data_IF_399488029326
#
_entry.id   IF_399488029326
#
_cell.length_a   1.000
_cell.length_b   1.000
_cell.length_c   1.000
_cell.angle_alpha   90.00
_cell.angle_beta   90.00
_cell.angle_gamma   90.00
#
_symmetry.space_group_name_H-M   'P 1'
#
loop_
_entity.id
_entity.type
_entity.pdbx_description
1 polymer ?
#
# COMPACT_ATOMS: atom_id res chain seq x y z
N UNK A 1 34.21 -44.89 -18.01
CA UNK A 1 32.84 -44.29 -16.90
C UNK A 1 33.30 -43.12 -16.07
N UNK A 2 32.03 -42.52 -16.89
CA UNK A 2 31.87 -40.59 -15.92
C UNK A 2 31.57 -40.86 -14.71
N UNK A 3 32.44 -40.59 -13.63
CA UNK A 3 31.97 -40.37 -12.17
C UNK A 3 30.32 -39.94 -12.48
N UNK A 4 29.26 -40.37 -11.95
CA UNK A 4 27.56 -40.16 -11.85
C UNK A 4 27.73 -38.78 -10.85
N UNK A 5 27.49 -37.82 -11.55
CA UNK A 5 26.88 -36.60 -10.54
C UNK A 5 25.81 -37.81 -10.01
N UNK A 6 26.34 -37.90 -8.60
CA UNK A 6 25.61 -38.05 -7.45
C UNK A 6 24.79 -36.10 -7.04
N UNK A 7 23.69 -35.92 -8.00
CA UNK A 7 23.14 -35.02 -7.28
C UNK A 7 22.54 -35.32 -6.03
N UNK A 8 23.32 -34.37 -5.06
CA UNK A 8 23.31 -34.40 -3.43
C UNK A 8 21.57 -34.03 -3.52
N UNK A 9 20.87 -34.85 -2.01
CA UNK A 9 19.82 -34.89 -2.06
C UNK A 9 18.86 -33.51 -1.87
N UNK A 10 17.29 -33.71 -1.38
CA UNK A 10 16.91 -32.41 -1.26
C UNK A 10 18.15 -31.76 0.06
N UNK A 11 18.11 -30.52 0.15
CA UNK A 11 18.91 -29.47 1.09
C UNK A 11 18.33 -28.34 1.07
N UNK A 12 18.17 -27.83 2.68
CA UNK A 12 17.69 -26.41 3.30
C UNK A 12 19.05 -25.92 3.00
N UNK A 13 19.58 -24.59 2.49
CA UNK A 13 20.63 -23.94 2.75
C UNK A 13 20.47 -23.14 3.85
N UNK A 14 21.22 -22.94 5.07
CA UNK A 14 21.33 -21.86 5.89
C UNK A 14 21.28 -21.03 5.55
N UNK A 15 20.53 -20.02 5.91
CA UNK A 15 20.41 -18.26 5.90
C UNK A 15 21.24 -17.27 6.89
N UNK A 16 21.48 -16.46 6.58
CA UNK A 16 22.11 -15.76 7.31
C UNK A 16 21.22 -14.83 7.78
N UNK A 17 20.44 -15.18 9.06
CA UNK A 17 18.96 -14.79 9.62
C UNK A 17 19.16 -15.09 10.84
N UNK A 18 18.81 -14.38 12.05
CA UNK A 18 18.13 -14.49 13.59
C UNK A 18 18.02 -15.85 13.50
N UNK A 19 16.69 -16.45 12.61
CA UNK A 19 16.13 -17.50 12.64
C UNK A 19 17.09 -18.81 12.29
N UNK A 20 17.47 -18.97 11.79
CA UNK A 20 18.93 -19.83 11.37
C UNK A 20 19.51 -19.82 12.14
N UNK A 21 20.50 -19.06 12.69
CA UNK A 21 21.54 -18.42 13.94
C UNK A 21 20.83 -19.51 15.39
N UNK A 22 19.90 -19.66 15.60
CA UNK A 22 19.21 -20.23 16.58
C UNK A 22 19.96 -21.70 16.75
N UNK A 23 20.14 -22.52 15.78
CA UNK A 23 20.85 -23.51 15.64
C UNK A 23 22.13 -23.79 16.28
N UNK A 24 22.86 -22.83 16.42
CA UNK A 24 24.37 -22.81 16.91
C UNK A 24 24.18 -22.27 18.47
N UNK A 25 22.69 -22.13 19.32
CA UNK A 25 22.34 -21.41 20.34
C UNK A 25 22.59 -23.19 21.06
N UNK A 26 23.64 -22.82 22.20
CA UNK A 26 23.94 -23.65 23.37
C UNK A 26 24.67 -25.23 22.54
N UNK A 27 25.61 -24.89 21.58
CA UNK A 27 26.42 -26.14 20.78
C UNK A 27 28.03 -25.59 22.08
N UNK A 28 28.31 -26.41 22.42
CA UNK A 28 29.83 -26.48 22.87
C UNK A 28 30.82 -25.40 21.87
N UNK A 29 30.80 -25.61 20.67
CA UNK A 29 31.23 -24.60 20.06
C UNK A 29 31.32 -23.41 20.63
N UNK A 30 30.03 -23.00 20.71
CA UNK A 30 29.96 -21.54 20.74
C UNK A 30 30.07 -21.05 22.79
N UNK A 31 30.62 -20.20 22.75
CA UNK A 31 30.56 -19.62 24.69
C UNK A 31 29.08 -19.38 25.26
N UNK A 32 29.30 -19.76 26.35
CA UNK A 32 27.56 -19.85 27.04
C UNK A 32 27.28 -18.09 27.10
N UNK A 33 28.18 -17.02 26.66
CA UNK A 33 27.55 -15.81 26.70
C UNK A 33 27.46 -15.34 25.35
N UNK A 34 28.02 -15.84 24.48
CA UNK A 34 27.48 -15.76 22.88
C UNK A 34 26.27 -16.41 22.68
N UNK A 35 25.88 -16.98 23.29
CA UNK A 35 24.86 -18.36 23.33
C UNK A 35 23.40 -17.50 24.19
N UNK A 36 23.85 -16.65 25.18
CA UNK A 36 22.96 -15.44 25.86
C UNK A 36 22.72 -14.63 24.85
N UNK A 37 23.34 -13.76 23.61
CA UNK A 37 23.56 -13.18 23.25
C UNK A 37 22.80 -13.13 22.10
N UNK A 38 22.80 -14.02 21.46
CA UNK A 38 22.06 -15.01 20.11
C UNK A 38 20.54 -14.89 20.85
N UNK A 39 20.73 -15.28 22.03
CA UNK A 39 19.15 -15.91 22.61
C UNK A 39 18.13 -14.51 22.61
N UNK A 40 19.00 -13.61 23.16
CA UNK A 40 17.96 -11.88 23.25
C UNK A 40 18.45 -11.35 22.05
N UNK A 41 18.75 -11.85 20.93
CA UNK A 41 18.47 -11.28 19.49
C UNK A 41 17.54 -12.01 19.37
N UNK A 42 17.08 -13.35 19.25
CA UNK A 42 15.81 -13.84 18.80
C UNK A 42 14.86 -13.63 19.66
N UNK A 43 14.85 -13.43 20.89
CA UNK A 43 13.73 -12.50 21.47
C UNK A 43 13.62 -11.52 21.07
N UNK A 44 14.47 -10.54 20.44
CA UNK A 44 14.81 -8.98 20.20
C UNK A 44 13.68 -9.03 18.44
N UNK A 45 13.99 -10.13 17.80
CA UNK A 45 13.92 -10.26 16.51
C UNK A 45 12.48 -10.20 16.12
N UNK A 46 11.81 -11.27 17.47
CA UNK A 46 10.31 -11.77 17.62
C UNK A 46 9.45 -10.34 17.87
N UNK A 47 10.08 -9.80 19.23
CA UNK A 47 9.02 -8.55 19.27
C UNK A 47 8.93 -7.56 18.25
N UNK A 48 10.29 -7.29 17.58
CA UNK A 48 10.11 -6.20 16.57
C UNK A 48 9.06 -7.01 15.18
N UNK A 49 9.28 -8.16 14.74
CA UNK A 49 8.21 -8.40 13.67
C UNK A 49 7.17 -9.01 14.15
N UNK A 50 6.96 -9.22 15.55
CA UNK A 50 5.37 -9.09 15.95
C UNK A 50 4.71 -7.44 16.17
N UNK A 51 5.77 -6.43 16.77
CA UNK A 51 5.44 -5.46 16.60
C UNK A 51 5.25 -4.97 15.01
N UNK A 52 5.65 -5.19 14.30
CA UNK A 52 5.52 -4.62 12.83
C UNK A 52 4.10 -5.25 12.33
N UNK A 53 3.97 -6.04 12.74
CA UNK A 53 2.47 -7.21 12.54
C UNK A 53 1.37 -6.52 13.10
N UNK A 54 1.88 -6.36 14.57
CA UNK A 54 0.91 -5.69 15.22
C UNK A 54 -0.03 -4.18 14.76
N UNK A 55 1.32 -3.71 14.84
CA UNK A 55 0.82 -2.42 13.70
C UNK A 55 0.22 -1.66 12.60
N UNK A 56 0.32 -3.13 11.99
CA UNK A 56 -0.05 -2.85 10.49
C UNK A 56 -1.43 -3.63 10.94
N UNK A 57 -1.62 -4.68 11.39
CA UNK A 57 -3.04 -5.44 12.31
C UNK A 57 -4.16 -3.99 12.03
N UNK A 58 -3.37 -3.08 13.31
CA UNK A 58 -4.26 -2.73 14.44
C UNK A 58 -4.74 -1.05 13.53
N UNK A 59 -3.64 -1.05 12.88
CA UNK A 59 -3.75 0.98 12.35
C UNK A 59 -4.14 0.90 10.50
N UNK A 60 -3.54 -0.24 9.81
CA UNK A 60 -3.38 0.11 8.18
C UNK A 60 -4.36 -0.55 7.89
N UNK A 61 -5.08 -1.31 8.21
CA UNK A 61 -6.38 -1.76 7.21
C UNK A 61 -7.71 -1.24 7.38
N UNK A 62 -7.74 0.25 7.85
CA UNK A 62 -8.95 0.28 7.38
C UNK A 62 -9.38 0.54 6.10
N UNK A 63 -10.47 0.14 5.82
CA UNK A 63 -10.96 0.64 4.55
C UNK A 63 -10.85 2.39 3.91
N UNK A 64 -10.79 2.50 2.95
CA UNK A 64 -10.50 3.74 2.53
C UNK A 64 -11.46 4.54 1.58
N UNK A 65 -12.65 3.51 1.46
CA UNK A 65 -13.93 3.95 0.68
C UNK A 65 -14.99 3.16 1.71
N UNK A 66 -15.18 3.81 3.33
CA UNK A 66 -16.48 3.45 3.88
C UNK A 66 -17.52 3.49 3.20
N UNK A 67 -18.69 3.50 3.78
CA UNK A 67 -20.27 3.94 3.29
C UNK A 67 -20.58 5.05 4.10
N UNK A 68 -19.86 5.21 5.35
CA UNK A 68 -19.76 6.71 5.85
C UNK A 68 -18.93 8.01 5.02
N UNK A 69 -18.08 7.74 4.84
CA UNK A 69 -17.39 8.44 3.15
C UNK A 69 -17.86 8.51 2.12
N UNK A 70 -18.59 8.12 1.36
CA UNK A 70 -19.00 8.16 0.38
C UNK A 70 -20.38 8.77 0.77
N UNK A 71 -21.19 8.43 1.93
CA UNK A 71 -21.87 10.08 1.99
C UNK A 71 -21.70 10.94 2.83
N UNK A 72 -20.49 11.21 3.02
CA UNK A 72 -19.82 12.73 2.95
C UNK A 72 -19.35 13.44 1.47
N UNK A 73 -19.09 12.45 0.78
CA UNK A 73 -18.86 12.65 -0.64
C UNK A 73 -20.37 12.94 -1.24
N UNK A 74 -21.27 12.37 -1.11
CA UNK A 74 -22.34 12.69 -1.50
C UNK A 74 -22.94 14.19 -0.69
N UNK A 75 -22.70 14.29 0.58
CA UNK A 75 -22.88 15.60 1.39
C UNK A 75 -22.40 16.40 0.66
N UNK A 76 -20.72 16.55 0.42
CA UNK A 76 -19.93 17.27 -0.39
C UNK A 76 -20.77 17.96 -1.64
N UNK A 77 -21.26 16.82 -2.20
CA UNK A 77 -21.72 17.20 -3.60
C UNK A 77 -22.98 18.17 -3.60
N UNK A 78 -24.13 17.65 -2.62
CA UNK A 78 -24.98 18.69 -2.48
C UNK A 78 -24.99 19.61 -1.58
N UNK A 79 -24.60 20.08 -0.83
CA UNK A 79 -24.03 21.11 -0.08
C UNK A 79 -23.35 22.09 -0.37
N UNK A 80 -21.77 21.89 -1.01
CA UNK A 80 -20.96 22.80 -1.00
C UNK A 80 -20.30 22.86 -2.86
N UNK A 81 -20.49 21.47 -3.31
CA UNK A 81 -20.03 21.52 -4.51
C UNK A 81 -20.82 22.79 -5.70
N UNK A 82 -21.85 22.83 -5.47
CA UNK A 82 -22.92 23.79 -6.38
C UNK A 82 -23.47 25.22 -5.39
N UNK A 83 -22.94 25.42 -4.44
CA UNK A 83 -23.11 26.48 -3.70
C UNK A 83 -22.98 27.84 -4.10
N UNK A 84 -23.13 28.96 -4.73
CA UNK A 84 -22.99 30.11 -5.09
C UNK A 84 -21.59 30.84 -4.35
N UNK A 85 -21.42 30.13 -3.05
CA UNK A 85 -21.04 30.42 -1.94
C UNK A 85 -19.33 30.53 -2.29
N UNK A 86 -19.35 29.52 -3.25
CA UNK A 86 -17.84 28.44 -3.28
C UNK A 86 -17.54 28.35 -4.68
N UNK A 87 -18.41 28.46 -5.25
CA UNK A 87 -18.56 29.09 -6.72
C UNK A 87 -17.19 30.06 -7.56
N UNK A 88 -16.59 29.54 -8.18
CA UNK A 88 -15.74 30.50 -9.05
C UNK A 88 -16.26 32.01 -9.79
N UNK A 89 -16.52 32.57 -9.78
CA UNK A 89 -17.81 33.72 -10.24
C UNK A 89 -16.78 34.80 -10.84
N UNK A 90 -15.62 34.65 -11.51
CA UNK A 90 -14.54 35.31 -12.14
C UNK A 90 -14.46 34.49 -13.26
N UNK A 91 -14.40 32.77 -13.41
CA UNK A 91 -14.00 32.34 -14.41
C UNK A 91 -16.15 31.49 -14.21
N UNK A 92 -17.28 31.70 -13.78
CA UNK A 92 -18.08 31.59 -13.97
C UNK A 92 -18.45 29.89 -13.81
N UNK A 93 -17.59 29.36 -13.05
CA UNK A 93 -18.00 27.72 -12.95
C UNK A 93 -18.02 27.29 -11.44
N UNK A 94 -18.98 26.32 -11.58
CA UNK A 94 -19.36 25.73 -9.78
C UNK A 94 -17.86 25.04 -9.58
N UNK A 95 -18.03 24.22 -8.26
CA UNK A 95 -16.71 24.37 -7.40
C UNK A 95 -16.49 22.59 -8.01
N UNK A 96 -17.98 22.28 -7.87
CA UNK A 96 -18.03 20.77 -8.39
C UNK A 96 -17.38 20.45 -10.16
N UNK A 97 -17.47 21.61 -10.72
CA UNK A 97 -16.62 21.34 -12.16
C UNK A 97 -15.37 21.59 -11.68
N UNK A 98 -14.76 22.13 -11.53
CA UNK A 98 -13.46 22.28 -10.81
C UNK A 98 -12.42 21.02 -10.24
N UNK A 99 -13.60 20.25 -9.43
CA UNK A 99 -13.32 19.42 -8.60
C UNK A 99 -13.09 17.87 -9.43
N UNK A 100 -13.79 18.03 -10.68
CA UNK A 100 -14.19 16.82 -11.32
C UNK A 100 -12.83 17.23 -12.63
N UNK A 101 -12.67 18.49 -13.07
CA UNK A 101 -11.38 18.90 -13.74
C UNK A 101 -10.68 18.90 -13.58
N UNK A 102 -9.84 18.19 -11.95
CA UNK A 102 -8.57 18.32 -11.44
C UNK A 102 -8.41 19.51 -11.42
N UNK A 103 -8.48 20.63 -10.74
CA UNK A 103 -7.94 22.01 -11.06
C UNK A 103 -7.26 22.13 -9.41
N UNK A 104 -5.78 22.17 -9.66
CA UNK A 104 -4.77 22.43 -8.32
C UNK A 104 -4.90 23.63 -8.16
N UNK A 105 -5.39 24.32 -8.65
CA UNK A 105 -5.87 26.38 -8.13
C UNK A 105 -6.64 26.08 -6.81
N UNK A 106 -7.37 24.70 -6.56
CA UNK A 106 -8.35 25.00 -5.38
C UNK A 106 -8.23 24.81 -4.14
N UNK A 107 -8.02 25.94 -3.48
CA UNK A 107 -7.39 25.71 -1.97
C UNK A 107 -8.62 25.11 -0.85
N UNK A 108 -9.95 25.59 -1.01
CA UNK A 108 -11.16 25.01 -0.67
C UNK A 108 -11.87 23.64 -0.41
N UNK A 109 -11.26 22.73 -1.74
CA UNK A 109 -11.38 21.76 -2.38
C UNK A 109 -10.63 20.87 -2.41
N UNK A 110 -9.25 20.81 -2.12
CA UNK A 110 -8.12 20.71 -2.49
C UNK A 110 -7.88 18.78 -2.33
N UNK A 111 -8.45 18.68 -0.73
CA UNK A 111 -9.01 16.65 -0.55
C UNK A 111 -9.60 16.22 -1.46
N UNK A 112 -10.76 16.86 -1.97
CA UNK A 112 -11.72 16.61 -3.17
C UNK A 112 -11.24 16.06 -4.17
N UNK A 113 -10.23 17.04 -5.01
CA UNK A 113 -9.33 16.83 -6.28
C UNK A 113 -8.26 15.80 -6.03
N UNK A 114 -7.37 15.87 -5.06
CA UNK A 114 -6.79 15.13 -4.79
C UNK A 114 -7.24 13.37 -5.09
N UNK A 115 -8.46 13.85 -4.03
CA UNK A 115 -9.25 12.37 -4.26
C UNK A 115 -9.93 11.64 -5.44
N UNK A 116 -10.00 12.61 -6.10
CA UNK A 116 -10.60 12.24 -7.92
C UNK A 116 -9.49 12.19 -8.95
N UNK A 117 -8.61 12.75 -8.43
CA UNK A 117 -7.48 12.50 -8.86
C UNK A 117 -7.14 10.92 -8.95
N UNK A 118 -6.80 10.55 -7.75
CA UNK A 118 -6.88 9.19 -6.74
C UNK A 118 -7.61 8.10 -7.90
N UNK A 119 -8.97 8.30 -7.53
CA UNK A 119 -10.29 7.46 -8.16
C UNK A 119 -9.59 7.60 -10.16
N UNK A 120 -9.54 8.35 -10.19
CA UNK A 120 -9.38 8.45 -11.67
C UNK A 120 -8.58 7.40 -12.15
N UNK A 121 -7.04 7.98 -11.60
CA UNK A 121 -5.47 7.22 -11.71
C UNK A 121 -5.98 5.61 -11.31
N UNK A 122 -6.76 5.35 -10.46
CA UNK A 122 -6.86 3.97 -9.54
C UNK A 122 -8.11 3.34 -11.07
N UNK A 123 -8.65 4.00 -11.13
CA UNK A 123 -9.75 3.29 -12.20
C UNK A 123 -9.37 3.29 -13.49
N UNK A 124 -8.14 3.67 -14.24
CA UNK A 124 -7.56 3.41 -15.18
C UNK A 124 -6.50 1.74 -15.19
N UNK A 125 -5.23 2.35 -14.71
CA UNK A 125 -4.60 1.27 -14.32
C UNK A 125 -4.39 0.62 -12.95
N UNK A 126 -4.83 1.72 -11.84
CA UNK A 126 -4.62 1.30 -10.46
C UNK A 126 -4.75 -0.40 -10.42
N UNK A 127 -6.17 -0.93 -10.81
CA UNK A 127 -5.91 -2.70 -10.34
C UNK A 127 -4.89 -2.97 -11.13
N UNK A 128 -4.52 -3.58 -12.25
CA UNK A 128 -3.12 -3.79 -12.84
C UNK A 128 -2.11 -3.68 -12.00
N UNK A 129 -1.72 -2.35 -11.49
CA UNK A 129 -0.60 -1.74 -11.12
C UNK A 129 -0.75 -2.67 -8.82
N UNK A 130 -2.24 -2.82 -8.83
CA UNK A 130 -2.24 -3.44 -7.60
C UNK A 130 -2.17 -4.69 -7.74
N UNK A 131 -2.45 -5.85 -8.72
CA UNK A 131 -2.44 -6.79 -8.67
C UNK A 131 -0.57 -7.06 -8.99
N UNK A 132 0.01 -6.14 -9.33
CA UNK A 132 1.68 -7.04 -9.76
C UNK A 132 2.08 -6.55 -8.26
N UNK A 133 1.45 -5.62 -7.14
CA UNK A 133 1.86 -5.18 -6.75
C UNK A 133 1.78 -6.61 -5.16
N UNK A 134 0.49 -7.06 -5.47
CA UNK A 134 0.07 -8.12 -4.92
C UNK A 134 1.01 -9.31 -4.96
N UNK A 135 1.21 -9.35 -6.72
CA UNK A 135 1.97 -10.64 -6.89
C UNK A 135 3.20 -10.84 -6.17
N UNK A 136 3.53 -9.53 -6.33
CA UNK A 136 5.04 -9.42 -6.32
C UNK A 136 5.55 -9.95 -4.00
N UNK A 137 4.29 -9.13 -3.34
CA UNK A 137 3.86 -9.75 -2.06
C UNK A 137 3.46 -11.15 -1.75
N UNK A 138 2.86 -11.42 -2.47
CA UNK A 138 2.65 -13.19 -2.59
C UNK A 138 3.76 -14.06 -2.86
N UNK A 139 4.09 -13.51 -3.81
CA UNK A 139 5.43 -14.51 -4.29
C UNK A 139 6.74 -14.27 -2.98
N UNK A 140 7.10 -13.13 -2.68
CA UNK A 140 7.54 -13.04 -0.86
C UNK A 140 7.51 -13.56 0.27
N UNK A 141 6.48 -13.82 0.78
CA UNK A 141 5.44 -14.36 1.48
C UNK A 141 5.63 -16.15 1.08
N UNK A 142 5.33 -16.50 -0.24
CA UNK A 142 5.30 -17.72 -0.40
C UNK A 142 6.99 -18.48 -0.37
N UNK A 143 7.53 -17.48 -0.61
CA UNK A 143 8.90 -18.06 -0.22
C UNK A 143 9.72 -18.35 1.17
N UNK A 144 8.83 -17.20 1.84
CA UNK A 144 9.14 -17.30 2.89
C UNK A 144 8.70 -18.45 4.21
N UNK A 145 7.26 -19.08 3.62
CA UNK A 145 6.67 -19.48 4.30
C UNK A 145 7.17 -21.19 3.55
N UNK A 146 7.83 -21.34 2.35
CA UNK A 146 8.46 -23.00 1.71
C UNK A 146 9.54 -22.97 2.16
N UNK A 147 10.36 -21.48 3.11
CA UNK A 147 11.71 -21.54 3.38
C UNK A 147 11.38 -22.61 5.18
N UNK A 148 10.11 -21.82 5.61
CA UNK A 148 9.66 -22.64 6.80
C UNK A 148 9.48 -24.03 7.32
N UNK A 149 8.48 -24.42 5.94
CA UNK A 149 8.69 -26.02 5.50
C UNK A 149 9.96 -27.22 5.31
N UNK A 150 10.30 -26.28 4.63
CA UNK A 150 11.78 -26.60 4.29
C UNK A 150 12.53 -26.80 5.44
N UNK A 151 12.70 -26.14 6.36
CA UNK A 151 13.55 -25.89 7.40
C UNK A 151 12.61 -26.79 8.43
N UNK A 152 11.78 -26.85 8.71
CA UNK A 152 10.88 -28.21 9.10
C UNK A 152 11.30 -29.62 9.34
N UNK A 153 11.26 -29.85 7.90
CA UNK A 153 11.95 -30.83 7.28
C UNK A 153 13.49 -31.06 7.48
N UNK A 154 14.10 -30.38 7.36
CA UNK A 154 15.40 -30.57 7.34
C UNK A 154 15.65 -31.03 9.57
N UNK A 155 14.81 -30.17 10.13
CA UNK A 155 15.27 -30.12 11.93
C UNK A 155 14.53 -31.74 12.00
N UNK A 156 13.46 -32.28 11.19
CA UNK A 156 12.38 -33.40 11.76
C UNK A 156 13.70 -34.81 11.31
N UNK A 157 14.40 -34.38 10.06
CA UNK A 157 15.52 -35.66 9.57
C UNK A 157 16.38 -35.90 10.29
N UNK A 158 16.92 -35.07 11.31
CA UNK A 158 18.01 -35.22 12.24
C UNK A 158 17.53 -36.91 13.41
N UNK A 159 18.09 -37.70 13.64
CA UNK A 159 17.45 -38.50 14.78
C UNK A 159 17.76 -37.82 15.98
N UNK A 160 17.03 -38.50 17.12
CA UNK A 160 16.84 -37.63 18.07
C UNK A 160 18.06 -38.73 19.52
N UNK A 161 19.03 -37.32 19.97
CA UNK A 161 19.99 -37.97 20.82
C UNK A 161 19.71 -37.04 22.25
N UNK A 162 20.34 -37.59 23.19
CA UNK A 162 20.77 -36.91 24.49
C UNK A 162 21.21 -35.63 24.57
N UNK A 163 22.41 -35.36 23.77
CA UNK A 163 22.90 -34.02 23.64
C UNK A 163 23.00 -34.07 22.10
N UNK A 164 22.95 -32.56 21.48
CA UNK A 164 23.42 -32.10 19.95
C UNK A 164 24.76 -32.40 19.85
N UNK A 165 25.42 -32.91 19.42
CA UNK A 165 26.21 -33.61 18.19
C UNK A 165 27.05 -32.86 17.02
N UNK A 166 28.43 -32.44 16.93
CA UNK A 166 28.96 -31.98 15.47
C UNK A 166 30.19 -33.15 15.16
N UNK A 167 29.47 -33.41 13.98
CA UNK A 167 30.56 -34.55 13.39
C UNK A 167 31.13 -33.44 12.80
N UNK A 168 32.52 -33.71 12.60
CA UNK A 168 33.75 -33.28 11.63
C UNK A 168 34.13 -33.92 10.47
N UNK A 169 33.34 -33.85 9.47
CA UNK A 169 33.91 -34.66 8.30
C UNK A 169 35.34 -34.68 8.08
N UNK A 170 36.17 -35.55 8.30
CA UNK A 170 37.67 -35.46 7.90
C UNK A 170 37.88 -35.68 6.14
N UNK A 171 37.50 -34.57 5.19
CA UNK A 171 38.04 -35.06 4.02
C UNK A 171 39.48 -35.97 3.46
N UNK A 172 39.58 -36.62 2.73
CA UNK A 172 40.83 -37.55 2.46
C UNK A 172 41.72 -36.70 1.94
N UNK A 173 42.65 -37.05 1.80
CA UNK A 173 43.74 -35.56 1.81
C UNK A 173 43.40 -34.79 0.73
N UNK A 174 43.93 -33.97 0.57
CA UNK A 174 43.97 -32.82 -0.30
C UNK A 174 42.86 -31.98 -0.66
N UNK A 175 42.45 -31.06 -0.22
CA UNK A 175 41.47 -29.64 -0.51
C UNK A 175 40.07 -29.63 -0.24
N UNK A 176 39.86 -28.38 0.67
CA UNK A 176 38.44 -27.61 1.01
C UNK A 176 37.91 -27.98 1.95
N UNK A 177 37.73 -26.78 2.94
CA UNK A 177 37.39 -26.51 4.59
C UNK A 177 36.12 -27.95 4.55
N UNK A 178 37.13 -28.40 6.14
CA UNK A 178 36.16 -29.46 6.93
C UNK A 178 34.60 -28.67 6.99
N UNK A 179 33.97 -29.67 6.38
CA UNK A 179 32.50 -29.24 6.69
C UNK A 179 31.63 -29.72 7.59
N UNK A 180 31.20 -28.78 8.39
CA UNK A 180 30.87 -29.24 10.20
C UNK A 180 29.15 -30.19 9.75
N UNK A 181 28.63 -31.07 10.28
CA UNK A 181 27.51 -31.67 9.80
C UNK A 181 27.24 -32.16 11.34
N UNK A 182 25.93 -31.64 11.54
CA UNK A 182 24.92 -31.95 13.04
C UNK A 182 24.75 -33.74 12.93
N UNK A 183 25.29 -34.00 13.77
CA UNK A 183 25.03 -35.98 13.77
C UNK A 183 23.50 -35.85 14.22
N UNK A 184 23.32 -35.51 15.13
CA UNK A 184 21.87 -35.75 16.31
C UNK A 184 21.94 -34.60 16.97
N UNK A 185 20.08 -34.12 17.30
CA UNK A 185 19.61 -33.21 17.58
C UNK A 185 18.83 -33.52 18.86
N UNK A 186 19.26 -32.92 20.24
CA UNK A 186 18.26 -32.93 21.60
C UNK A 186 17.08 -33.15 21.17
N UNK A 187 16.05 -33.38 21.77
CA UNK A 187 14.63 -33.52 22.13
C UNK A 187 14.51 -31.70 23.01
N UNK A 188 14.98 -31.44 24.25
CA UNK A 188 15.23 -30.02 24.51
C UNK A 188 15.30 -29.26 23.60
N UNK A 189 16.40 -29.28 22.81
CA UNK A 189 16.84 -28.15 21.59
C UNK A 189 15.29 -28.16 20.25
N UNK A 190 14.86 -29.18 19.60
CA UNK A 190 13.91 -29.36 18.80
C UNK A 190 12.73 -28.80 19.34
N UNK A 191 12.62 -29.06 20.75
CA UNK A 191 11.27 -28.05 21.51
C UNK A 191 11.50 -26.56 21.56
N UNK A 192 12.80 -26.73 21.40
CA UNK A 192 12.67 -25.01 21.37
C UNK A 192 12.87 -24.53 20.25
N UNK A 193 13.63 -25.06 19.41
CA UNK A 193 13.52 -24.47 17.78
C UNK A 193 12.25 -24.05 17.56
N UNK A 194 11.10 -25.31 17.61
CA UNK A 194 9.51 -24.96 17.59
C UNK A 194 9.13 -24.29 17.81
N UNK A 195 9.39 -23.70 19.49
CA UNK A 195 8.65 -22.75 20.42
C UNK A 195 8.93 -21.39 19.66
N UNK A 196 10.37 -21.80 19.79
CA UNK A 196 10.86 -20.45 19.58
C UNK A 196 11.58 -19.67 18.15
N UNK A 197 11.62 -20.31 17.12
CA UNK A 197 11.57 -20.33 15.91
C UNK A 197 10.51 -20.54 14.98
N UNK A 198 9.81 -21.62 14.80
CA UNK A 198 9.19 -22.18 14.03
C UNK A 198 7.46 -21.75 13.86
N UNK A 199 7.61 -21.94 15.24
CA UNK A 199 5.84 -21.36 15.58
C UNK A 199 5.83 -20.13 15.38
N UNK A 200 7.02 -18.74 15.98
CA UNK A 200 6.77 -17.48 15.70
C UNK A 200 7.29 -17.14 14.36
N UNK A 201 8.32 -17.75 13.66
CA UNK A 201 8.23 -17.10 11.96
C UNK A 201 7.00 -17.87 11.29
N UNK A 202 6.10 -18.97 11.53
CA UNK A 202 4.84 -19.45 11.08
C UNK A 202 4.14 -18.32 10.85
N UNK A 203 3.59 -17.82 12.29
CA UNK A 203 2.76 -16.94 12.81
C UNK A 203 3.11 -15.52 11.83
N UNK A 204 3.91 -14.98 11.61
CA UNK A 204 4.56 -13.41 11.90
C UNK A 204 4.13 -13.80 9.92
N UNK A 205 4.88 -14.80 9.38
CA UNK A 205 4.32 -14.71 8.00
C UNK A 205 2.77 -15.38 7.30
N UNK A 206 2.62 -15.74 8.30
CA UNK A 206 0.84 -15.87 8.15
C UNK A 206 -0.32 -15.00 8.17
N UNK A 207 0.33 -14.00 9.39
CA UNK A 207 -0.61 -12.85 9.27
C UNK A 207 -0.07 -11.98 8.35
N UNK A 208 1.33 -12.06 8.45
CA UNK A 208 1.58 -10.72 7.34
C UNK A 208 1.07 -11.04 5.65
N UNK A 209 0.92 -12.48 5.04
CA UNK A 209 0.27 -12.78 4.20
C UNK A 209 -1.28 -12.52 3.84
N UNK A 210 -1.93 -12.57 4.92
CA UNK A 210 -3.42 -11.94 4.46
C UNK A 210 -3.66 -10.54 5.00
N UNK A 211 -2.26 -9.69 5.77
CA UNK A 211 -2.82 -8.90 6.33
C UNK A 211 -2.33 -7.33 5.18
N UNK A 212 -1.04 -7.79 4.83
CA UNK A 212 -0.27 -7.35 3.76
C UNK A 212 -1.03 -7.63 2.46
N UNK A 213 -1.49 -8.18 1.89
CA UNK A 213 -2.55 -8.57 0.44
C UNK A 213 -3.60 -7.73 0.97
N UNK A 214 -4.26 -7.45 1.90
CA UNK A 214 -5.73 -6.56 1.81
C UNK A 214 -5.08 -5.00 2.18
N UNK A 215 -4.11 -4.75 3.14
CA UNK A 215 -3.36 -3.59 3.03
C UNK A 215 -3.15 -2.81 1.71
N UNK A 216 -2.50 -3.88 0.89
CA UNK A 216 -1.88 -3.38 -0.91
C UNK A 216 -3.35 -2.83 -1.50
N UNK A 217 -3.98 -4.19 -1.16
CA UNK A 217 -5.66 -4.12 -1.95
C UNK A 217 -6.32 -2.73 -1.66
N UNK A 218 -6.30 -2.68 -0.43
CA UNK A 218 -7.15 -0.93 -0.08
C UNK A 218 -6.29 -0.09 -0.30
N UNK A 219 -5.19 0.20 -0.86
CA UNK A 219 -4.71 1.36 -1.32
C UNK A 219 -4.83 2.16 -2.96
N UNK A 220 -5.28 3.53 -2.89
CA UNK A 220 -5.77 3.99 -4.37
C UNK A 220 -4.78 4.85 -4.87
N UNK A 221 -3.51 5.36 -3.83
CA UNK A 221 -2.55 6.03 -4.38
C UNK A 221 -1.76 4.77 -4.85
N UNK A 222 -1.34 5.10 -6.31
CA UNK A 222 -0.26 4.32 -7.18
C UNK A 222 1.29 4.30 -6.84
N UNK A 223 1.44 5.67 -6.11
CA UNK A 223 3.16 5.24 -5.47
C UNK A 223 2.88 4.80 -4.06
N UNK A 224 1.41 5.50 -3.86
CA UNK A 224 2.03 4.50 -2.09
C UNK A 224 1.83 2.87 -1.90
N UNK A 225 1.17 2.36 -3.53
CA UNK A 225 1.23 1.05 -3.70
C UNK A 225 2.46 0.24 -4.01
N UNK A 226 3.22 1.38 -4.48
CA UNK A 226 4.85 0.75 -4.60
C UNK A 226 5.29 0.85 -3.69
N UNK A 227 5.39 1.87 -2.66
CA UNK A 227 5.82 2.10 -1.19
C UNK A 227 5.45 1.26 -0.02
N UNK A 228 4.16 1.20 -0.01
CA UNK A 228 3.52 0.26 0.67
C UNK A 228 3.62 -1.66 0.67
N UNK A 229 4.48 -2.38 -0.73
CA UNK A 229 4.48 -3.36 -0.92
C UNK A 229 6.08 -3.52 -0.44
N UNK A 230 7.01 -2.73 -0.71
CA UNK A 230 8.56 -2.79 -0.57
C UNK A 230 8.50 -2.63 1.33
N UNK A 231 8.04 -1.77 1.86
CA UNK A 231 7.64 -1.14 3.19
C UNK A 231 7.18 -2.46 4.01
N UNK A 232 6.68 -3.61 3.11
CA UNK A 232 5.86 -4.94 4.07
C UNK A 232 7.04 -5.76 3.72
N UNK A 233 7.41 -6.08 2.49
CA UNK A 233 8.68 -7.10 2.36
C UNK A 233 9.89 -6.94 3.28
N UNK A 234 10.46 -5.53 3.43
CA UNK A 234 11.12 -5.29 4.68
C UNK A 234 10.96 -5.79 6.09
N UNK A 235 9.92 -6.19 6.62
CA UNK A 235 9.66 -6.73 7.71
C UNK A 235 10.15 -8.42 7.85
N UNK A 236 9.72 -9.03 6.35
CA UNK A 236 10.62 -10.23 6.13
C UNK A 236 12.20 -10.35 6.60
N UNK A 237 12.97 -9.21 5.99
CA UNK A 237 14.52 -9.14 5.86
C UNK A 237 15.00 -8.63 7.73
N UNK A 238 13.96 -8.06 8.33
CA UNK A 238 14.97 -7.85 9.53
C UNK A 238 15.19 -8.40 10.58
N UNK A 239 15.12 -9.94 10.11
CA UNK A 239 15.88 -10.85 10.90
C UNK A 239 17.83 -11.13 10.68
N UNK A 240 17.77 -10.64 9.07
CA UNK A 240 18.68 -10.55 7.96
C UNK A 240 19.64 -9.26 8.67
N UNK A 241 18.83 -8.13 8.75
CA UNK A 241 19.49 -6.99 9.21
C UNK A 241 19.99 -7.27 10.89
N UNK A 242 19.05 -7.68 11.73
CA UNK A 242 19.35 -7.92 12.85
C UNK A 242 20.69 -8.56 13.33
N UNK A 243 20.60 -9.66 12.62
CA UNK A 243 21.67 -10.63 12.40
C UNK A 243 23.11 -10.07 11.94
N UNK A 244 23.27 -9.41 10.37
CA UNK A 244 24.16 -8.64 10.71
C UNK A 244 24.89 -7.71 10.97
N UNK A 245 24.01 -6.86 11.81
CA UNK A 245 24.26 -6.09 13.23
C UNK A 245 24.69 -6.25 14.12
N UNK A 246 24.57 -7.48 15.21
CA UNK A 246 24.54 -8.16 16.60
C UNK A 246 24.90 -9.48 16.04
N UNK A 247 25.05 -10.18 15.49
CA UNK A 247 25.21 -11.76 15.53
C UNK A 247 26.60 -11.62 15.61
N UNK A 248 27.05 -12.64 17.17
CA UNK A 248 28.09 -12.91 17.18
C UNK A 248 29.18 -13.68 16.30
N UNK A 249 30.10 -13.14 15.59
CA UNK A 249 31.09 -13.80 14.77
C UNK A 249 31.05 -14.87 14.72
N UNK A 250 31.47 -15.51 15.84
CA UNK A 250 31.80 -17.02 16.01
C UNK A 250 30.00 -17.75 15.43
N UNK A 251 29.00 -17.35 15.98
CA UNK A 251 27.65 -17.97 15.66
C UNK A 251 27.64 -17.89 13.56
N UNK A 252 28.22 -16.73 13.51
CA UNK A 252 28.39 -16.63 11.53
C UNK A 252 29.31 -17.42 11.34
N UNK A 253 30.83 -17.85 11.87
CA UNK A 253 31.06 -18.60 11.09
C UNK A 253 30.77 -20.12 11.44
N UNK A 254 29.80 -20.44 12.36
CA UNK A 254 29.15 -22.05 12.99
C UNK A 254 28.20 -21.97 11.72
N UNK A 255 27.33 -21.25 11.62
CA UNK A 255 26.85 -21.58 10.00
C UNK A 255 27.60 -21.33 9.23
N UNK A 256 28.54 -20.85 8.67
CA UNK A 256 28.80 -20.56 7.01
C UNK A 256 29.43 -22.25 7.33
N UNK A 257 30.33 -22.70 7.97
CA UNK A 257 30.44 -24.01 8.29
C UNK A 257 29.36 -25.10 8.40
N UNK A 258 28.21 -25.03 8.72
CA UNK A 258 27.29 -25.86 8.73
C UNK A 258 26.54 -25.53 7.41
N UNK A 259 26.24 -24.62 6.65
CA UNK A 259 25.71 -24.52 5.06
C UNK A 259 24.35 -24.75 4.55
N UNK A 260 24.12 -26.18 5.06
CA UNK A 260 23.43 -27.31 4.12
C UNK A 260 22.98 -28.20 5.03
N UNK A 261 21.60 -28.48 5.59
CA UNK A 261 20.91 -29.81 6.34
C UNK A 261 20.53 -30.35 5.04
N UNK A 262 20.60 -31.52 4.92
CA UNK A 262 20.35 -32.71 4.53
C UNK A 262 18.30 -32.90 4.44
N UNK A 263 17.47 -33.02 4.00
CA UNK A 263 16.14 -33.08 4.19
C UNK A 263 15.88 -34.70 3.59
N UNK A 264 15.11 -35.32 4.25
CA UNK A 264 14.94 -36.75 4.29
C UNK A 264 13.75 -37.05 2.55
N UNK A 265 14.12 -38.14 1.80
CA UNK A 265 13.11 -38.04 0.54
C UNK A 265 11.92 -38.90 1.56
N UNK A 266 10.60 -38.18 0.87
CA UNK A 266 9.96 -38.99 1.57
C UNK A 266 9.34 -40.38 0.68
N UNK A 267 9.71 -41.31 1.60
CA UNK A 267 9.57 -42.74 1.19
C UNK A 267 8.20 -43.28 1.49
N UNK A 268 7.07 -43.23 -0.02
CA UNK A 268 5.98 -43.59 -0.34
C UNK A 268 5.88 -44.94 -0.33
N UNK A 269 4.79 -45.34 0.68
CA UNK A 269 4.24 -47.02 0.38
C UNK A 269 3.81 -47.36 -0.38
N UNK A 270 4.74 -48.43 -1.22
CA UNK A 270 4.15 -49.10 -2.73
C UNK A 270 4.65 -48.59 -3.61
N UNK A 271 5.38 -47.24 -3.46
CA UNK A 271 5.91 -46.27 -4.71
C UNK A 271 7.40 -46.19 -5.17
N UNK A 272 8.34 -46.92 -3.67
CA UNK A 272 9.91 -46.63 -3.80
C UNK A 272 10.00 -45.42 -3.49
N UNK A 273 11.13 -45.05 -3.96
CA UNK A 273 12.06 -43.81 -3.98
C UNK A 273 11.15 -42.94 -5.15
N UNK A 274 10.75 -41.86 -4.59
CA UNK A 274 10.25 -40.79 -5.43
C UNK A 274 11.55 -40.22 -6.22
N UNK A 275 11.51 -40.11 -7.76
CA UNK A 275 12.54 -39.09 -8.45
C UNK A 275 12.95 -37.52 -7.84
N UNK A 276 13.90 -37.41 -6.84
CA UNK A 276 14.20 -36.04 -6.83
C UNK A 276 13.68 -34.78 -7.31
N UNK A 277 14.08 -34.68 -8.82
CA UNK A 277 13.75 -33.76 -9.22
C UNK A 277 12.13 -33.85 -9.81
N UNK A 278 11.76 -34.84 -9.63
CA UNK A 278 10.06 -34.76 -9.75
C UNK A 278 9.57 -34.02 -8.76
N UNK A 279 9.84 -34.38 -7.37
CA UNK A 279 9.49 -33.82 -6.03
C UNK A 279 9.12 -32.27 -6.15
N UNK A 280 10.97 -31.83 -7.17
CA UNK A 280 11.21 -30.62 -6.92
C UNK A 280 10.12 -29.29 -7.93
N UNK A 281 10.21 -30.65 -8.80
CA UNK A 281 9.02 -29.66 -10.06
C UNK A 281 7.08 -29.56 -9.53
N UNK A 282 7.17 -30.69 -9.05
CA UNK A 282 5.69 -30.87 -8.19
C UNK A 282 5.71 -29.31 -7.31
N UNK A 283 6.75 -29.19 -6.60
CA UNK A 283 6.81 -28.28 -5.14
C UNK A 283 6.85 -26.64 -6.08
N UNK A 284 8.13 -26.79 -7.30
CA UNK A 284 7.65 -25.51 -7.87
C UNK A 284 6.28 -24.83 -8.96
N UNK A 285 5.30 -26.38 -9.12
CA UNK A 285 4.42 -26.15 -9.73
C UNK A 285 3.36 -25.58 -8.74
N UNK A 286 3.13 -26.48 -7.20
CA UNK A 286 1.83 -25.96 -6.05
C UNK A 286 2.75 -24.51 -5.66
N UNK A 287 4.16 -24.22 -5.82
CA UNK A 287 4.23 -22.66 -5.91
C UNK A 287 2.92 -21.41 -7.03
N UNK A 288 3.61 -22.13 -7.90
CA UNK A 288 2.94 -21.40 -8.94
C UNK A 288 1.29 -21.59 -9.21
N UNK A 289 0.88 -22.48 -8.57
CA UNK A 289 -0.60 -22.95 -8.24
C UNK A 289 -1.05 -22.16 -7.12
N UNK A 290 -0.33 -21.98 -5.93
CA UNK A 290 -0.49 -21.02 -4.61
C UNK A 290 -0.25 -19.41 -5.05
N UNK A 291 0.11 -19.49 -6.09
CA UNK A 291 -0.04 -18.17 -6.55
C UNK A 291 -0.97 -17.32 -7.62
N UNK A 292 -1.06 -18.45 -8.37
CA UNK A 292 -2.06 -17.93 -9.48
C UNK A 292 -3.86 -17.87 -8.56
N UNK A 293 -3.94 -18.99 -7.66
CA UNK A 293 -4.91 -18.99 -6.53
C UNK A 293 -5.30 -17.94 -5.76
N UNK A 294 -3.89 -17.11 -5.26
CA UNK A 294 -4.00 -16.36 -4.26
C UNK A 294 -4.25 -15.04 -5.16
N UNK A 295 -3.86 -14.55 -6.07
CA UNK A 295 -4.11 -13.23 -7.60
C UNK A 295 -5.79 -13.49 -7.36
N UNK A 296 -5.89 -14.83 -8.32
CA UNK A 296 -7.65 -14.48 -8.59
C UNK A 296 -8.54 -14.64 -7.18
N UNK A 297 -8.10 -14.64 -5.62
CA UNK A 297 -8.43 -14.30 -4.86
C UNK A 297 -8.52 -12.90 -4.71
N UNK A 298 -7.78 -12.33 -4.48
CA UNK A 298 -7.47 -11.48 -4.83
C UNK A 298 -8.35 -9.87 -5.03
N UNK A 299 -7.98 -10.62 -6.76
CA UNK A 299 -8.84 -9.94 -7.44
C UNK A 299 -10.77 -10.13 -7.17
N UNK A 300 -11.35 -11.22 -7.27
CA UNK A 300 -12.62 -11.43 -6.82
C UNK A 300 -12.81 -10.69 -5.06
N UNK A 301 -12.05 -10.81 -4.06
CA UNK A 301 -12.54 -10.79 -2.91
C UNK A 301 -12.10 -9.36 -2.49
N UNK A 302 -11.06 -8.67 -3.22
CA UNK A 302 -10.33 -7.32 -2.59
C UNK A 302 -10.71 -6.36 -3.88
N UNK A 303 -10.21 -6.44 -5.06
CA UNK A 303 -10.04 -5.72 -5.78
C UNK A 303 -11.11 -4.81 -6.55
N UNK A 304 -11.89 -6.11 -7.46
CA UNK A 304 -13.25 -5.87 -7.81
C UNK A 304 -14.15 -5.14 -6.96
N UNK A 305 -14.28 -5.41 -5.32
CA UNK A 305 -15.15 -4.54 -4.61
C UNK A 305 -14.74 -3.46 -4.94
N UNK A 306 -13.31 -2.82 -4.34
CA UNK A 306 -12.57 -1.50 -4.46
C UNK A 306 -12.85 -0.77 -5.83
N UNK A 307 -12.50 -1.70 -6.61
CA UNK A 307 -13.11 -0.99 -7.93
C UNK A 307 -14.77 -0.25 -8.30
N UNK A 308 -15.41 -1.32 -7.92
CA UNK A 308 -16.73 -0.85 -7.91
C UNK A 308 -17.07 0.33 -6.92
N UNK A 309 -16.65 0.19 -5.75
CA UNK A 309 -16.83 1.50 -4.84
C UNK A 309 -15.92 2.67 -5.63
N UNK A 310 -15.16 2.23 -6.04
CA UNK A 310 -13.94 3.42 -6.54
C UNK A 310 -14.84 4.23 -7.82
N UNK A 311 -15.50 3.31 -9.05
CA UNK A 311 -16.48 3.77 -9.76
C UNK A 311 -17.46 4.76 -8.90
N UNK A 312 -18.22 4.14 -8.44
CA UNK A 312 -19.32 4.78 -7.34
C UNK A 312 -19.00 5.99 -6.66
N UNK A 313 -18.11 6.05 -5.99
CA UNK A 313 -17.15 7.74 -5.52
C UNK A 313 -17.11 8.81 -6.60
N UNK A 314 -16.59 8.12 -7.61
CA UNK A 314 -16.43 9.05 -8.73
C UNK A 314 -17.41 9.52 -9.47
N UNK A 315 -18.46 8.62 -9.27
CA UNK A 315 -19.84 8.84 -10.16
C UNK A 315 -20.47 9.75 -8.79
N UNK A 316 -20.54 9.72 -7.87
CA UNK A 316 -21.37 10.37 -6.71
C UNK A 316 -20.52 11.96 -6.72
N UNK A 317 -19.25 12.14 -7.20
CA UNK A 317 -18.79 13.68 -7.44
C UNK A 317 -18.83 13.85 -7.90
N UNK A 318 -19.25 13.42 -9.62
CA UNK A 318 -18.76 14.06 -10.88
C UNK A 318 -19.88 13.57 -11.93
N UNK A 319 -20.22 12.41 -11.88
CA UNK A 319 -21.24 11.97 -12.78
C UNK A 319 -22.42 13.25 -12.71
N UNK A 320 -23.49 13.04 -13.53
CA UNK A 320 -24.58 13.78 -14.30
C UNK A 320 -24.25 15.50 -14.44
N UNK A 321 -24.67 16.35 -13.99
CA UNK A 321 -24.62 17.67 -14.44
C UNK A 321 -23.83 18.14 -13.78
N UNK A 322 -22.60 19.08 -13.82
CA UNK A 322 -21.89 19.76 -12.63
C UNK A 322 -22.18 21.50 -12.98
N UNK A 323 -22.52 21.91 -14.28
CA UNK A 323 -22.30 23.10 -14.71
C UNK A 323 -23.50 23.78 -14.34
N UNK A 324 -23.81 23.75 -12.91
CA UNK A 324 -25.01 24.94 -12.42
C UNK A 324 -24.22 25.36 -10.51
N UNK A 325 -24.76 26.87 -10.18
CA UNK A 325 -24.68 26.62 -8.86
C UNK A 325 -25.86 27.31 -8.46
N UNK A 326 -26.19 26.32 -7.37
CA UNK A 326 -27.42 27.78 -6.43
C UNK A 326 -27.67 28.29 -5.42
N UNK A 327 -28.17 29.19 -5.30
CA UNK A 327 -28.55 30.07 -4.10
C UNK A 327 -29.83 29.75 -2.94
N UNK A 328 -29.58 29.66 -1.85
CA UNK A 328 -31.23 30.01 -0.62
C UNK A 328 -31.80 30.82 -0.64
N UNK A 329 -32.89 31.55 -1.24
CA UNK A 329 -33.27 32.71 -0.78
C UNK A 329 -33.65 32.81 0.68
N UNK A 330 -32.91 34.00 1.55
CA UNK A 330 -33.13 33.68 2.97
C UNK A 330 -34.55 34.27 3.69
N UNK A 331 -35.21 34.82 2.51
CA UNK A 331 -36.19 35.24 3.06
C UNK A 331 -37.98 34.31 2.98
N UNK A 332 -37.39 33.54 1.44
CA UNK A 332 -38.42 32.37 1.42
C UNK A 332 -38.59 31.18 1.30
N UNK A 333 -36.74 30.11 1.71
CA UNK A 333 -36.41 29.31 1.82
C UNK A 333 -36.89 28.94 0.06
N UNK A 334 -36.71 29.35 -0.88
CA UNK A 334 -36.68 29.17 -2.32
C UNK A 334 -35.08 28.98 -2.73
N UNK A 335 -35.44 27.38 -3.17
CA UNK A 335 -33.68 27.26 -3.77
C UNK A 335 -33.71 27.60 -5.51
N UNK A 336 -32.80 28.77 -5.60
CA UNK A 336 -32.64 29.15 -6.90
C UNK A 336 -31.66 28.54 -7.54
N UNK A 337 -31.34 27.86 -8.74
CA UNK A 337 -30.33 27.64 -9.41
C UNK A 337 -29.99 27.89 -10.94
N UNK A 338 -29.10 28.06 -11.26
CA UNK A 338 -28.74 28.90 -12.78
C UNK A 338 -27.10 27.74 -13.19
N UNK A 339 -27.23 28.00 -14.48
CA UNK A 339 -26.17 27.02 -15.54
C UNK A 339 -24.96 27.55 -15.24
N UNK A 340 -23.76 27.36 -15.28
CA UNK A 340 -22.33 27.47 -15.14
C UNK A 340 -21.89 27.52 -16.14
N UNK A 341 -20.46 27.98 -16.53
CA UNK A 341 -19.97 27.42 -18.00
C UNK A 341 -19.45 25.98 -17.85
N UNK A 342 -19.75 25.19 -19.34
CA UNK A 342 -19.43 24.40 -19.51
C UNK A 342 -18.12 23.59 -19.93
N UNK A 343 -17.83 24.70 -20.89
CA UNK A 343 -16.21 24.22 -21.58
C UNK A 343 -15.03 25.38 -20.51
N UNK A 344 -14.07 24.34 -20.67
CA UNK A 344 -12.64 24.78 -20.32
C UNK A 344 -12.36 26.21 -21.17
N UNK A 345 -13.62 27.33 -20.92
CA UNK A 345 -13.14 28.56 -21.15
C UNK A 345 -11.36 28.89 -21.46
N UNK A 346 -11.25 29.25 -22.58
CA UNK A 346 -9.39 29.82 -22.30
C UNK A 346 -9.28 30.60 -21.21
N UNK A 347 -8.18 30.28 -20.20
CA UNK A 347 -7.63 30.77 -19.20
C UNK A 347 -7.41 32.04 -19.55
N UNK A 348 -8.55 33.06 -19.78
CA UNK A 348 -8.79 34.11 -19.76
C UNK A 348 -9.14 35.14 -18.74
N UNK A 349 -8.21 35.44 -17.99
CA UNK A 349 -8.33 36.51 -16.53
C UNK A 349 -9.25 37.44 -16.79
N UNK A 350 -10.37 36.99 -15.77
CA UNK A 350 -11.74 37.79 -15.61
C UNK A 350 -10.73 39.13 -15.42
N UNK A 351 -11.65 40.64 -15.53
CA UNK A 351 -11.07 41.75 -15.27
C UNK A 351 -10.64 41.66 -13.83
N UNK A 352 -11.04 41.25 -12.70
CA UNK A 352 -10.85 41.20 -11.66
C UNK A 352 -9.27 40.09 -11.12
N UNK A 353 -9.03 39.43 -12.24
CA UNK A 353 -7.70 38.77 -11.75
C UNK A 353 -6.75 39.57 -12.56
N UNK A 354 -7.42 40.31 -13.38
CA UNK A 354 -5.98 41.04 -14.38
C UNK A 354 -5.73 42.20 -13.55
N UNK A 355 -6.58 43.21 -12.62
CA UNK A 355 -6.90 43.99 -11.88
C UNK A 355 -5.78 43.63 -10.46
N UNK A 356 -5.99 42.47 -10.32
CA UNK A 356 -5.03 41.50 -9.17
C UNK A 356 -3.62 41.58 -9.78
N UNK A 357 -3.44 41.15 -10.55
CA UNK A 357 -1.84 40.79 -11.17
C UNK A 357 -1.45 42.43 -11.70
N UNK A 358 -1.89 43.18 -12.24
CA UNK A 358 -1.71 44.25 -12.59
C UNK A 358 -0.62 44.96 -10.93
N UNK A 359 -1.82 44.83 -10.14
CA UNK A 359 -1.23 45.43 -8.74
C UNK A 359 -0.32 44.40 -8.19
N UNK A 360 -0.40 43.10 -8.48
CA UNK A 360 0.93 42.19 -8.00
C UNK A 360 2.16 42.50 -8.85
N UNK A 361 2.30 43.39 -9.83
CA UNK A 361 3.27 43.69 -10.76
C UNK A 361 4.09 42.42 -10.79
N UNK A 362 4.10 41.42 -11.56
CA UNK A 362 4.75 39.90 -11.36
C UNK A 362 5.72 39.97 -12.46
N UNK A 363 7.07 39.81 -11.82
CA UNK A 363 8.37 39.78 -13.25
C UNK A 363 8.29 38.24 -13.74
N UNK A 364 7.57 38.32 -14.85
CA UNK A 364 7.43 37.24 -15.84
C UNK A 364 8.04 37.27 -16.59
N UNK A 365 9.03 36.17 -16.23
CA UNK A 365 10.28 36.31 -17.54
C UNK A 365 10.14 35.30 -18.74
N UNK A 366 10.18 35.44 -19.62
CA UNK A 366 9.77 35.31 -20.87
C UNK A 366 10.35 33.84 -21.62
N UNK A 367 9.35 32.60 -21.02
CA UNK A 367 10.05 31.27 -21.66
C UNK A 367 8.83 31.35 -22.65
N UNK A 368 9.67 31.04 -23.91
CA UNK A 368 9.04 30.60 -25.31
C UNK A 368 8.46 29.25 -25.14
N UNK A 369 6.88 29.37 -25.29
CA UNK A 369 5.76 28.03 -25.53
C UNK A 369 4.73 28.21 -23.98
N UNK A 370 5.28 29.18 -22.74
CA UNK A 370 3.93 29.36 -21.95
C UNK A 370 3.12 29.89 -21.85
N UNK A 371 3.12 31.09 -22.95
CA UNK A 371 2.05 31.76 -22.92
C UNK A 371 1.98 32.57 -24.35
N UNK A 372 1.20 32.06 -25.57
CA UNK A 372 1.44 32.71 -26.88
C UNK A 372 -0.01 33.54 -26.69
N UNK A 373 -0.94 33.42 -25.96
CA UNK A 373 -2.14 34.12 -25.77
C UNK A 373 -2.36 34.90 -24.63
N UNK A 374 -1.53 35.03 -23.51
CA UNK A 374 -1.79 35.86 -22.28
C UNK A 374 -1.26 37.49 -22.51
N UNK A 375 -0.56 37.25 -23.57
CA UNK A 375 0.11 38.68 -23.76
C UNK A 375 -0.38 39.34 -25.17
N UNK A 376 -1.37 38.70 -25.85
CA UNK A 376 -1.71 39.33 -27.10
C UNK A 376 -3.04 40.02 -26.61
N UNK A 377 -2.96 41.29 -25.82
CA UNK A 377 -3.37 42.50 -24.97
C UNK A 377 -4.15 42.95 -25.96
N UNK A 378 -4.59 42.82 -26.70
CA UNK A 378 -5.76 43.30 -28.24
C UNK A 378 -7.11 42.49 -28.45
N UNK A 379 -7.14 41.36 -28.31
CA UNK A 379 -8.81 41.03 -28.70
C UNK A 379 -9.17 40.74 -26.99
N UNK A 380 -10.05 41.65 -26.38
CA UNK A 380 -11.16 41.91 -25.20
C UNK A 380 -12.29 40.70 -25.60
N UNK A 381 -12.82 39.57 -25.31
CA UNK A 381 -14.17 39.10 -25.25
C UNK A 381 -14.53 39.87 -24.31
N UNK A 382 -15.41 40.70 -23.60
CA UNK A 382 -15.93 41.33 -22.73
C UNK A 382 -17.10 40.27 -22.38
N UNK A 383 -16.73 38.92 -21.86
CA UNK A 383 -17.63 37.97 -20.96
C UNK A 383 -18.51 38.58 -20.01
N UNK A 384 -18.54 39.87 -19.90
CA UNK A 384 -19.34 40.38 -18.80
C UNK A 384 -20.93 40.75 -19.35
N UNK A 385 -21.09 40.43 -20.83
CA UNK A 385 -22.45 40.74 -21.58
C UNK A 385 -23.17 39.35 -21.88
N UNK A 386 -22.64 37.78 -21.33
CA UNK A 386 -23.10 36.75 -21.33
C UNK A 386 -24.71 36.54 -20.37
N UNK A 387 -25.45 36.14 -21.18
CA UNK A 387 -27.01 35.76 -20.47
C UNK A 387 -27.02 34.86 -19.05
N UNK A 388 -25.79 34.37 -19.16
CA UNK A 388 -25.05 33.13 -17.93
C UNK A 388 -24.41 34.35 -17.11
N UNK A 389 -23.38 35.22 -17.35
CA UNK A 389 -23.12 35.58 -16.27
C UNK A 389 -24.17 37.07 -15.33
N UNK A 390 -24.86 37.49 -15.56
CA UNK A 390 -26.02 38.51 -15.39
C UNK A 390 -26.97 37.49 -14.53
N UNK A 391 -27.18 35.89 -14.79
CA UNK A 391 -28.08 35.26 -13.95
C UNK A 391 -27.24 34.75 -12.78
N UNK A 392 -26.06 34.55 -12.70
CA UNK A 392 -24.92 34.31 -11.86
C UNK A 392 -25.36 35.43 -10.68
N UNK A 393 -25.01 36.85 -11.36
CA UNK A 393 -25.08 37.89 -10.32
C UNK A 393 -26.37 38.15 -9.49
N UNK A 394 -27.41 37.35 -10.48
CA UNK A 394 -28.90 37.74 -9.70
C UNK A 394 -28.94 36.88 -8.65
N UNK A 395 -28.03 35.27 -8.53
CA UNK A 395 -28.20 34.97 -7.70
C UNK A 395 -27.30 34.95 -6.45
N UNK A 396 -26.27 35.42 -7.04
CA UNK A 396 -25.68 36.16 -6.16
C UNK A 396 -25.94 37.76 -4.87
N UNK A 397 -27.06 37.96 -5.98
CA UNK A 397 -27.59 39.04 -4.52
C UNK A 397 -28.98 38.64 -4.03
N UNK A 398 -29.49 37.55 -4.31
CA UNK A 398 -29.96 37.04 -3.45
C UNK A 398 -29.70 36.11 -2.47
N UNK A 399 -28.12 35.68 -2.20
CA UNK A 399 -27.17 35.37 -1.12
C UNK A 399 -26.95 36.50 -0.33
N UNK A 400 -26.60 37.53 -0.95
CA UNK A 400 -26.58 38.68 0.07
C UNK A 400 -27.16 39.18 0.28
N UNK A 401 -28.60 39.01 0.18
CA UNK A 401 -29.79 39.76 0.59
C UNK A 401 -30.44 39.45 2.31
N UNK A 402 -29.51 39.82 3.03
CA UNK A 402 -30.06 39.68 4.66
C UNK A 402 -31.21 39.75 5.04
N UNK A 403 -31.69 39.01 5.44
CA UNK A 403 -33.13 39.70 5.73
C UNK A 403 -33.04 40.30 6.85
N UNK A 404 -32.15 40.48 7.86
CA UNK A 404 -32.07 41.75 8.53
C UNK A 404 -31.71 42.96 7.88
N UNK A 405 -31.35 43.25 6.98
CA UNK A 405 -31.20 44.13 5.92
C UNK A 405 -32.29 44.60 5.16
N UNK A 406 -33.05 43.34 4.58
CA UNK A 406 -34.61 43.29 4.17
C UNK A 406 -35.45 43.79 5.17
N UNK A 407 -35.33 43.16 6.28
CA UNK A 407 -36.74 43.65 7.54
C UNK A 407 -36.36 45.22 7.77
N UNK A 408 -34.85 45.44 7.81
CA UNK A 408 -34.76 47.18 8.44
C UNK A 408 -35.18 48.21 7.17
N UNK A 409 -35.12 47.42 5.85
CA UNK A 409 -35.61 48.47 5.00
C UNK A 409 -37.31 48.02 4.48
N UNK A 410 -37.43 47.08 5.04
CA UNK A 410 -39.41 47.20 4.81
C UNK A 410 -40.25 48.21 5.73
N UNK A 411 -40.69 48.93 5.09
CA UNK A 411 -41.43 50.28 6.13
C UNK A 411 -42.51 49.43 6.93
N UNK A 412 -42.51 49.80 8.05
CA UNK A 412 -43.20 48.65 8.71
C UNK A 412 -44.78 49.74 8.75
N UNK A 413 -45.39 49.55 7.43
CA UNK A 413 -46.91 49.53 7.55
C UNK A 413 -47.76 48.97 8.16
N UNK A 414 -47.99 48.98 9.07
CA UNK A 414 -49.54 48.65 9.76
C UNK A 414 -49.09 47.67 10.87
N UNK A 415 -48.41 48.10 12.04
CA UNK A 415 -48.96 46.79 12.92
C UNK A 415 -50.70 47.41 13.05
N UNK A 416 -51.19 46.33 13.47
CA UNK A 416 -52.64 46.20 13.85
C UNK A 416 -52.27 45.31 15.20
N UNK A 417 -52.76 46.02 15.83
CA UNK A 417 -52.40 45.62 17.35
C UNK A 417 -52.75 44.40 17.67
#
# INVERSE_FOLDING_TARGET
MRAGIVTPGPCYELQHSVWDACLCIGLPALSKWDSFIATLLVLLNIATQMGFVAVVQMHMLEDVLKPDQLNQLLRFRADVAHDVKYADLGGGRSLARRVCSQDDSLQLANAQTGLVTDLYNYSTIGPVLALLAIGCWLMTTLREMFDIISFIGAVQTYPVGETTQLSTEVGEEDAVEKAATISEISHSRKDMLFALVIVPRFVVAAVLMVTGTRYLANTLSLSDLILNAVALAFIFDLDELIESAFMPRLARFLLDKLSTLPISQPRIPGLGHVNAGLLDRARNFIKLALLLVGLLLSWYLLLQPLQSTTQLALNILCSGRQDFIYAVNAATGIIEAVPTFSEEAPLTFSTEQRSVLELAKLDLYHMEGLYPEAMSMGQIRDFDDTPVLQKIQQVLLLERSDVAAAADNLPCTDCLC
#
